data_IF_523722863713
#
_entry.id   IF_523722863713
#
_cell.length_a   1.000
_cell.length_b   1.000
_cell.length_c   1.000
_cell.angle_alpha   90.00
_cell.angle_beta   90.00
_cell.angle_gamma   90.00
#
_symmetry.space_group_name_H-M   'P 1'
#
loop_
_entity.id
_entity.type
_entity.pdbx_description
1 polymer ?
#
# COMPACT_ATOMS: atom_id res chain seq x y z
N UNK A 1 -15.63 -27.49 -38.78
CA UNK A 1 -15.51 -27.09 -37.24
C UNK A 1 -16.83 -25.99 -36.96
N UNK A 2 -17.89 -26.66 -36.65
CA UNK A 2 -19.10 -26.01 -36.55
C UNK A 2 -18.75 -24.64 -35.49
N UNK A 3 -18.81 -23.69 -36.08
CA UNK A 3 -18.96 -22.09 -34.88
C UNK A 3 -19.56 -22.47 -33.82
N UNK A 4 -19.53 -22.29 -32.53
CA UNK A 4 -20.29 -22.71 -31.15
C UNK A 4 -20.93 -21.04 -30.82
N UNK A 5 -22.58 -21.34 -30.88
CA UNK A 5 -23.09 -20.36 -31.26
C UNK A 5 -22.97 -19.60 -29.96
N UNK A 6 -22.72 -20.10 -28.97
CA UNK A 6 -22.22 -19.38 -27.48
C UNK A 6 -21.16 -18.17 -27.68
N UNK A 7 -20.01 -18.97 -28.72
CA UNK A 7 -18.66 -18.18 -28.33
C UNK A 7 -18.96 -16.83 -29.63
N UNK A 8 -19.98 -17.19 -30.66
CA UNK A 8 -20.63 -15.69 -31.54
C UNK A 8 -21.12 -14.49 -30.62
N UNK A 9 -22.03 -15.17 -29.57
CA UNK A 9 -22.81 -14.78 -28.74
C UNK A 9 -21.77 -14.14 -27.84
N UNK A 10 -20.79 -14.74 -27.50
CA UNK A 10 -19.75 -13.94 -26.19
C UNK A 10 -18.98 -12.88 -27.15
N UNK A 11 -18.45 -13.12 -28.38
CA UNK A 11 -17.72 -12.39 -29.08
C UNK A 11 -18.36 -11.09 -29.45
N UNK A 12 -19.52 -11.32 -29.67
CA UNK A 12 -21.14 -10.04 -29.92
C UNK A 12 -20.86 -9.26 -28.59
N UNK A 13 -21.25 -9.49 -27.39
CA UNK A 13 -21.20 -9.20 -26.26
C UNK A 13 -19.66 -8.36 -25.70
N UNK A 14 -18.82 -9.22 -25.78
CA UNK A 14 -17.49 -8.61 -25.98
C UNK A 14 -17.29 -7.60 -26.88
N UNK A 15 -17.45 -7.48 -27.70
CA UNK A 15 -17.70 -6.16 -29.23
C UNK A 15 -18.28 -4.99 -28.79
N UNK A 16 -19.59 -5.14 -27.73
CA UNK A 16 -20.16 -3.94 -27.12
C UNK A 16 -20.03 -3.64 -26.21
N UNK A 17 -19.06 -4.68 -25.45
CA UNK A 17 -19.09 -4.13 -23.75
C UNK A 17 -17.52 -3.33 -24.16
N UNK A 18 -16.82 -3.91 -24.88
CA UNK A 18 -15.38 -2.76 -24.93
C UNK A 18 -16.02 -1.58 -25.30
N UNK A 19 -17.11 -1.38 -26.33
CA UNK A 19 -17.65 -0.27 -27.25
C UNK A 19 -18.50 0.86 -26.08
N UNK A 20 -19.08 0.02 -25.18
CA UNK A 20 -19.45 1.11 -24.19
C UNK A 20 -18.55 1.42 -22.97
N UNK A 21 -17.56 0.67 -22.82
CA UNK A 21 -15.99 0.89 -22.24
C UNK A 21 -15.60 1.61 -22.73
N UNK A 22 -15.49 2.43 -23.80
CA UNK A 22 -14.33 3.07 -24.29
C UNK A 22 -15.45 4.12 -24.65
N UNK A 23 -16.71 4.69 -24.66
CA UNK A 23 -17.25 5.38 -24.61
C UNK A 23 -17.40 6.45 -23.25
N UNK A 24 -17.49 5.14 -22.13
CA UNK A 24 -17.31 5.90 -21.36
C UNK A 24 -16.08 6.58 -20.49
N UNK A 25 -15.30 5.88 -20.92
CA UNK A 25 -13.79 6.04 -21.02
C UNK A 25 -13.92 7.56 -21.72
N UNK A 26 -13.91 7.86 -22.35
CA UNK A 26 -14.04 9.12 -22.93
C UNK A 26 -14.26 10.00 -22.66
N UNK A 27 -16.05 10.01 -21.91
CA UNK A 27 -16.61 10.79 -21.18
C UNK A 27 -15.84 11.50 -19.71
N UNK A 28 -15.65 10.23 -18.91
CA UNK A 28 -14.44 10.54 -17.99
C UNK A 28 -13.22 11.07 -17.65
N UNK A 29 -12.79 10.23 -19.01
CA UNK A 29 -11.49 11.12 -19.06
C UNK A 29 -11.27 12.45 -19.54
N UNK A 30 -12.30 12.85 -20.25
CA UNK A 30 -12.24 14.28 -20.28
C UNK A 30 -12.41 15.27 -19.14
N UNK A 31 -13.61 15.21 -18.18
CA UNK A 31 -13.49 15.67 -17.25
C UNK A 31 -12.37 15.52 -15.92
N UNK A 32 -11.45 14.20 -16.19
CA UNK A 32 -10.28 14.47 -14.72
C UNK A 32 -9.09 14.22 -15.44
N UNK A 33 -8.57 14.20 -17.24
CA UNK A 33 -7.74 14.26 -17.70
C UNK A 33 -6.70 15.12 -16.99
N UNK A 34 -6.69 16.10 -16.99
CA UNK A 34 -5.49 17.02 -16.40
C UNK A 34 -4.76 16.13 -14.61
N UNK A 35 -5.78 15.91 -14.10
CA UNK A 35 -5.42 15.20 -12.83
C UNK A 35 -4.94 13.98 -12.46
N UNK A 36 -5.51 13.29 -13.72
CA UNK A 36 -4.99 11.93 -14.15
C UNK A 36 -3.65 11.80 -14.89
N UNK A 37 -3.18 13.16 -15.26
CA UNK A 37 -1.74 13.36 -16.27
C UNK A 37 -0.75 13.76 -15.09
N UNK A 38 -1.32 14.39 -13.76
CA UNK A 38 -0.73 14.55 -12.82
C UNK A 38 -0.44 13.88 -12.26
N UNK A 39 -1.43 12.62 -11.50
CA UNK A 39 -0.86 11.39 -11.13
C UNK A 39 0.00 10.23 -11.64
N UNK A 40 0.25 10.40 -12.94
CA UNK A 40 0.70 10.12 -13.96
C UNK A 40 2.29 10.14 -14.00
N UNK A 41 2.23 11.92 -14.24
CA UNK A 41 3.86 12.20 -14.01
C UNK A 41 4.05 12.41 -12.09
N UNK A 42 3.86 12.26 -11.53
CA UNK A 42 3.31 11.79 -10.17
C UNK A 42 4.11 10.35 -9.85
N UNK A 43 3.36 9.25 -10.62
CA UNK A 43 3.94 7.89 -10.79
C UNK A 43 5.18 7.69 -11.22
N UNK A 44 5.73 8.35 -12.08
CA UNK A 44 6.72 8.29 -13.62
C UNK A 44 8.49 8.91 -12.82
N UNK A 45 7.92 10.01 -12.03
CA UNK A 45 9.00 10.60 -11.11
C UNK A 45 9.11 9.64 -10.15
N UNK A 46 8.14 9.60 -9.08
CA UNK A 46 8.56 7.99 -8.32
C UNK A 46 9.86 7.17 -8.63
N UNK A 47 8.73 6.78 -10.07
CA UNK A 47 9.11 5.86 -10.68
C UNK A 47 10.98 5.79 -11.04
N UNK A 48 11.03 7.36 -11.64
CA UNK A 48 12.65 7.31 -12.34
C UNK A 48 13.48 7.31 -11.04
N UNK A 49 12.84 7.85 -10.09
CA UNK A 49 14.11 8.43 -9.17
C UNK A 49 14.57 6.67 -7.60
N UNK A 50 13.71 5.51 -7.91
CA UNK A 50 13.79 4.42 -7.80
C UNK A 50 14.74 3.77 -8.62
N UNK A 51 15.07 3.92 -10.02
CA UNK A 51 16.42 3.98 -10.86
C UNK A 51 17.77 4.65 -11.35
N UNK A 52 17.23 5.57 -10.76
CA UNK A 52 18.23 6.53 -10.65
C UNK A 52 19.18 6.54 -10.07
N UNK A 53 20.74 6.28 -10.41
CA UNK A 53 21.68 6.19 -9.96
C UNK A 53 21.77 6.64 -8.38
N UNK A 54 22.74 6.45 -7.19
CA UNK A 54 23.05 7.47 -6.25
C UNK A 54 21.78 8.01 -5.59
N UNK A 55 20.66 7.66 -6.34
CA UNK A 55 18.96 8.54 -5.46
C UNK A 55 18.78 7.79 -4.10
N UNK A 56 18.19 6.27 -4.52
CA UNK A 56 17.82 5.14 -3.43
C UNK A 56 18.85 3.89 -3.01
N UNK A 57 19.78 4.46 -3.90
CA UNK A 57 20.56 2.65 -3.67
C UNK A 57 20.83 2.19 -2.49
N UNK A 58 21.63 3.42 -1.30
CA UNK A 58 21.76 3.47 0.30
C UNK A 58 20.81 2.73 0.93
N UNK A 59 19.03 3.33 0.08
CA UNK A 59 18.10 3.43 1.49
C UNK A 59 18.04 1.73 1.49
N UNK A 60 17.22 1.16 2.67
CA UNK A 60 17.30 -0.01 3.15
C UNK A 60 16.38 -0.85 2.20
N UNK A 61 16.00 -1.95 1.87
CA UNK A 61 14.76 -2.77 1.18
C UNK A 61 13.82 -2.30 1.28
N UNK A 62 13.25 -2.53 3.03
CA UNK A 62 11.80 -2.33 3.51
C UNK A 62 11.42 -1.08 2.94
N UNK A 63 12.26 0.22 2.80
CA UNK A 63 12.14 1.58 2.51
C UNK A 63 11.33 1.59 0.81
N UNK A 64 12.49 0.65 -0.09
CA UNK A 64 12.36 0.52 -1.48
C UNK A 64 11.16 -0.12 -1.82
N UNK A 65 11.00 -1.46 -0.71
CA UNK A 65 9.65 -2.44 -0.67
C UNK A 65 8.76 -1.19 -0.82
N UNK A 66 8.49 -0.50 0.44
CA UNK A 66 7.26 0.78 0.90
C UNK A 66 6.82 1.52 0.22
N UNK A 67 8.01 1.75 -0.82
CA UNK A 67 8.15 2.89 -2.20
C UNK A 67 7.38 1.99 -3.58
N UNK A 68 7.62 0.72 -3.76
CA UNK A 68 7.56 -0.41 -5.04
C UNK A 68 5.82 -0.29 -4.62
N UNK A 69 5.39 -0.94 -3.31
CA UNK A 69 3.90 -1.19 -3.01
C UNK A 69 3.06 0.34 -3.39
N UNK A 70 3.59 1.47 -2.91
CA UNK A 70 2.73 2.56 -2.91
C UNK A 70 3.24 3.08 -4.77
N UNK A 71 4.20 2.54 -5.14
CA UNK A 71 4.29 2.98 -6.96
C UNK A 71 2.63 1.54 -7.48
N UNK A 72 2.75 0.18 -6.98
CA UNK A 72 1.90 -0.22 -7.56
C UNK A 72 0.26 0.30 -6.96
N UNK A 73 0.37 0.56 -5.79
CA UNK A 73 -1.51 0.97 -5.84
C UNK A 73 -1.76 2.18 -6.26
N UNK A 74 -0.85 3.19 -6.95
CA UNK A 74 -0.97 4.04 -7.63
C UNK A 74 -0.87 4.15 -9.13
N UNK A 75 -0.54 3.34 -9.47
CA UNK A 75 -0.81 2.70 -10.92
C UNK A 75 -1.88 1.71 -11.11
N UNK A 76 -2.35 1.08 -10.08
CA UNK A 76 -3.96 0.35 -10.23
C UNK A 76 -4.76 1.65 -9.97
N UNK A 77 -4.71 2.67 -9.22
CA UNK A 77 -5.12 3.86 -8.83
C UNK A 77 -5.58 4.34 -10.11
N UNK A 78 -4.68 4.57 -10.93
CA UNK A 78 -4.98 5.56 -12.14
C UNK A 78 -5.71 4.84 -13.31
N UNK A 79 -5.23 3.39 -13.06
CA UNK A 79 -5.94 2.89 -14.10
C UNK A 79 -7.62 2.29 -14.11
N UNK A 80 -7.50 2.14 -12.17
CA UNK A 80 -8.90 1.92 -12.13
C UNK A 80 -9.89 3.24 -12.28
N UNK A 81 -9.74 4.06 -12.09
CA UNK A 81 -10.30 5.56 -12.62
C UNK A 81 -10.33 6.12 -13.57
N UNK A 82 -9.30 5.49 -14.72
CA UNK A 82 -9.42 5.83 -15.85
C UNK A 82 -10.40 5.09 -16.53
N UNK A 83 -10.52 3.64 -15.94
CA UNK A 83 -11.35 2.65 -16.90
C UNK A 83 -12.82 2.61 -16.34
N UNK A 84 -13.07 3.86 -15.37
CA UNK A 84 -14.10 4.13 -14.30
C UNK A 84 -14.69 3.56 -13.03
N UNK A 85 -14.06 2.53 -12.83
CA UNK A 85 -13.80 1.79 -11.76
C UNK A 85 -13.44 2.31 -10.10
N UNK A 86 -14.08 3.61 -10.39
CA UNK A 86 -13.63 4.50 -8.83
C UNK A 86 -14.22 3.91 -7.29
N UNK A 87 -15.03 3.26 -7.63
CA UNK A 87 -14.74 2.28 -6.07
C UNK A 87 -13.95 1.23 -5.69
N UNK A 88 -13.44 0.85 -6.56
CA UNK A 88 -11.85 0.06 -6.59
C UNK A 88 -10.94 0.95 -6.32
N UNK A 89 -10.81 1.98 -6.38
CA UNK A 89 -9.64 2.55 -6.50
C UNK A 89 -10.00 3.00 -4.99
N UNK A 90 -10.73 3.38 -4.27
CA UNK A 90 -11.18 3.96 -2.90
C UNK A 90 -10.13 2.66 -1.94
N UNK A 91 -10.61 1.15 -2.45
CA UNK A 91 -10.01 0.06 -1.34
C UNK A 91 -8.40 0.50 -1.69
N UNK A 92 -8.20 0.64 -3.05
CA UNK A 92 -6.71 0.92 -3.16
C UNK A 92 -5.68 1.85 -2.76
N UNK A 93 -6.40 3.21 -2.06
CA UNK A 93 -6.07 4.26 -1.50
C UNK A 93 -6.00 3.97 -0.01
N UNK A 94 -6.94 2.87 0.42
CA UNK A 94 -6.39 2.49 1.79
C UNK A 94 -4.97 1.73 2.16
N UNK A 95 -4.62 0.90 1.23
CA UNK A 95 -3.69 0.01 0.68
C UNK A 95 -2.88 1.35 1.11
N UNK A 96 -2.50 2.42 0.06
CA UNK A 96 -1.59 3.40 -0.33
C UNK A 96 -1.63 4.17 1.24
N UNK A 97 -2.62 4.62 1.85
CA UNK A 97 -2.60 5.09 2.90
C UNK A 97 -1.89 4.35 4.32
N UNK A 98 -2.06 3.12 4.20
CA UNK A 98 -1.90 2.28 5.42
C UNK A 98 -0.11 1.98 4.78
N UNK A 99 0.57 2.46 3.92
CA UNK A 99 1.86 1.96 3.12
C UNK A 99 2.80 3.55 3.70
N UNK A 100 1.63 4.53 3.57
CA UNK A 100 2.00 5.76 3.76
C UNK A 100 2.53 5.94 5.78
N UNK A 101 1.25 5.61 6.32
CA UNK A 101 0.88 5.52 7.75
C UNK A 101 2.20 4.72 8.31
N UNK A 102 2.61 3.74 7.67
CA UNK A 102 3.60 2.90 8.37
C UNK A 102 4.95 3.34 8.31
N UNK A 103 5.50 4.25 6.63
CA UNK A 103 6.22 4.35 6.30
C UNK A 103 6.64 6.10 7.22
N UNK A 104 5.66 6.66 7.59
CA UNK A 104 5.70 7.76 8.74
C UNK A 104 5.97 7.75 10.15
N UNK A 105 5.43 6.58 10.34
CA UNK A 105 5.60 5.35 11.83
C UNK A 105 7.32 5.29 12.04
N UNK A 106 7.22 4.78 10.80
CA UNK A 106 9.14 4.24 10.64
C UNK A 106 9.77 5.88 10.91
N UNK A 107 9.35 6.54 10.06
CA UNK A 107 10.39 7.88 10.44
C UNK A 107 10.81 8.78 11.50
N UNK A 108 10.06 8.18 12.42
CA UNK A 108 10.13 8.95 13.70
C UNK A 108 11.21 8.47 14.68
N UNK A 109 11.91 6.81 14.06
CA UNK A 109 13.09 6.24 14.39
C UNK A 109 13.65 5.55 13.53
N UNK A 110 14.21 5.69 12.65
CA UNK A 110 13.97 5.26 10.97
C UNK A 110 15.12 4.13 10.86
N UNK A 111 15.99 4.00 11.44
CA UNK A 111 17.16 2.83 11.88
C UNK A 111 16.15 1.82 12.28
N UNK A 112 15.72 1.96 13.91
CA UNK A 112 15.08 0.88 14.54
C UNK A 112 13.99 0.04 14.02
N UNK A 113 13.19 1.37 14.00
CA UNK A 113 11.92 0.98 13.24
C UNK A 113 11.83 0.32 11.78
N UNK A 114 12.84 1.02 11.13
CA UNK A 114 12.84 -0.20 9.69
C UNK A 114 13.48 -1.21 10.03
N UNK A 115 14.56 -1.92 10.57
CA UNK A 115 15.10 -3.01 11.25
C UNK A 115 13.41 -3.44 11.54
N UNK A 116 12.63 -3.56 12.15
CA UNK A 116 11.77 -3.93 13.12
C UNK A 116 10.81 -4.37 11.84
N UNK A 117 10.55 -3.62 10.83
CA UNK A 117 9.77 -3.67 9.52
C UNK A 117 10.35 -4.63 8.92
N UNK A 118 11.54 -4.48 8.57
CA UNK A 118 12.15 -5.83 7.48
C UNK A 118 12.29 -7.16 8.71
N UNK A 119 12.82 -7.45 9.48
CA UNK A 119 12.74 -8.22 10.31
C UNK A 119 11.47 -9.34 10.36
N UNK A 120 10.60 -8.71 10.75
CA UNK A 120 8.81 -8.86 10.13
C UNK A 120 8.55 -9.89 8.91
N UNK A 121 9.29 -9.55 8.21
CA UNK A 121 9.02 -10.46 6.75
C UNK A 121 9.86 -11.89 7.32
N UNK A 122 10.56 -11.79 8.15
CA UNK A 122 11.23 -13.04 8.10
C UNK A 122 10.38 -13.74 9.20
N UNK A 123 10.04 -13.33 10.22
CA UNK A 123 9.04 -13.72 10.73
C UNK A 123 7.75 -13.76 10.68
N UNK A 124 6.99 -13.75 9.86
CA UNK A 124 5.65 -13.99 9.01
C UNK A 124 5.82 -15.30 8.05
N UNK A 125 6.96 -14.98 7.58
CA UNK A 125 7.44 -15.98 6.86
C UNK A 125 7.56 -17.51 7.42
N UNK A 126 8.37 -17.61 8.27
CA UNK A 126 8.36 -18.88 9.14
C UNK A 126 6.92 -19.25 9.73
N UNK A 127 6.48 -18.03 10.39
CA UNK A 127 5.20 -19.00 10.86
C UNK A 127 4.16 -19.63 9.42
N UNK A 128 4.12 -18.63 8.63
CA UNK A 128 3.29 -19.27 7.29
C UNK A 128 3.72 -20.89 6.66
N UNK A 129 5.39 -20.82 7.17
CA UNK A 129 5.86 -22.03 6.83
C UNK A 129 5.74 -22.89 7.86
N UNK A 130 5.45 -22.80 8.92
CA UNK A 130 5.15 -23.52 9.93
C UNK A 130 3.51 -24.12 10.27
N UNK A 131 2.96 -23.07 9.51
CA UNK A 131 1.04 -23.53 9.34
C UNK A 131 0.94 -24.53 8.11
N UNK A 132 1.85 -24.43 7.01
CA UNK A 132 1.79 -25.29 5.94
C UNK A 132 2.74 -26.69 6.21
N UNK A 133 3.20 -26.71 7.06
CA UNK A 133 3.73 -27.55 7.43
C UNK A 133 2.67 -29.02 8.17
N UNK A 134 1.48 -28.46 8.51
CA UNK A 134 1.20 -28.38 9.69
C UNK A 134 -0.76 -29.00 9.01
N UNK A 135 -0.43 -28.56 7.62
CA UNK A 135 -1.45 -28.63 6.77
C UNK A 135 -1.42 -30.14 6.00
N UNK A 136 -2.25 -31.31 5.91
CA UNK A 136 -2.14 -32.78 5.15
C UNK A 136 -2.13 -32.57 3.74
N UNK A 137 -2.85 -30.99 3.15
CA UNK A 137 -2.54 -31.31 1.63
C UNK A 137 -1.21 -30.72 1.25
N UNK A 138 -1.08 -29.84 1.72
CA UNK A 138 0.60 -29.46 1.76
C UNK A 138 1.76 -30.10 1.81
N UNK A 139 1.99 -30.76 2.55
CA UNK A 139 2.91 -31.80 2.94
C UNK A 139 3.52 -32.49 1.85
N UNK A 140 2.72 -32.54 0.80
CA UNK A 140 3.14 -33.50 -1.03
C UNK A 140 3.29 -32.78 -1.37
N UNK A 141 3.59 -31.27 -1.67
CA UNK A 141 3.49 -30.47 -2.94
C UNK A 141 4.96 -30.78 -3.04
N UNK A 142 5.43 -30.89 -4.33
CA UNK A 142 6.51 -30.80 -4.73
C UNK A 142 7.64 -29.50 -4.53
N UNK A 143 6.75 -28.07 -5.11
CA UNK A 143 7.47 -26.86 -4.95
C UNK A 143 7.23 -26.45 -3.48
N UNK A 144 6.31 -26.75 -2.75
CA UNK A 144 6.51 -26.29 -1.10
C UNK A 144 7.89 -27.38 -0.06
N UNK A 145 8.10 -28.69 -0.78
CA UNK A 145 9.16 -29.68 -0.31
C UNK A 145 10.41 -28.73 -0.72
N UNK A 146 10.77 -28.10 -1.83
CA UNK A 146 11.96 -27.80 -2.41
C UNK A 146 12.18 -26.71 -2.27
N UNK A 147 11.05 -25.91 -1.49
CA UNK A 147 10.86 -24.24 -0.80
C UNK A 147 11.57 -24.60 0.43
N UNK A 148 10.60 -25.21 1.08
CA UNK A 148 11.43 -25.93 2.81
C UNK A 148 12.67 -26.58 3.13
N UNK A 149 13.04 -27.28 2.10
CA UNK A 149 14.31 -27.59 2.52
C UNK A 149 15.71 -26.71 1.88
N UNK A 150 15.43 -25.76 0.92
CA UNK A 150 16.12 -24.75 0.50
C UNK A 150 16.20 -23.43 1.73
N UNK A 151 14.81 -23.07 2.29
CA UNK A 151 14.73 -22.16 3.02
C UNK A 151 14.75 -22.19 4.36
N UNK A 152 14.47 -23.45 5.40
CA UNK A 152 14.04 -23.61 6.56
C UNK A 152 15.29 -23.46 7.23
N UNK A 153 16.19 -23.88 7.17
CA UNK A 153 17.58 -24.01 7.78
C UNK A 153 17.86 -22.36 8.52
N UNK A 154 18.45 -21.40 7.28
CA UNK A 154 18.83 -19.92 6.86
C UNK A 154 17.17 -19.08 7.51
N UNK A 155 16.38 -19.98 7.49
CA UNK A 155 14.93 -18.85 8.42
C UNK A 155 14.44 -19.23 9.87
N UNK A 156 15.20 -20.57 9.95
CA UNK A 156 14.95 -20.63 11.26
C UNK A 156 16.44 -19.54 12.05
N UNK A 157 17.02 -19.86 11.62
CA UNK A 157 18.21 -19.38 12.58
C UNK A 157 18.10 -18.01 12.40
N UNK A 158 17.78 -17.30 11.45
CA UNK A 158 17.55 -15.99 11.37
C UNK A 158 16.00 -15.51 11.75
N UNK A 159 15.08 -16.38 12.40
CA UNK A 159 13.96 -16.34 13.07
C UNK A 159 13.87 -16.52 14.74
N UNK A 160 14.83 -17.35 14.92
CA UNK A 160 15.86 -17.61 16.46
C UNK A 160 16.15 -16.22 16.98
N UNK A 161 16.80 -15.94 16.21
CA UNK A 161 17.64 -14.22 16.28
C UNK A 161 16.42 -12.87 16.89
N UNK A 162 15.87 -13.19 16.16
CA UNK A 162 14.06 -11.91 16.30
C UNK A 162 12.62 -12.50 17.28
N UNK A 163 12.75 -13.74 17.23
CA UNK A 163 11.36 -14.39 17.92
C UNK A 163 10.79 -13.62 19.01
N UNK A 164 11.40 -12.79 20.00
CA UNK A 164 11.42 -12.28 21.25
C UNK A 164 10.79 -10.61 21.13
N UNK A 165 11.74 -10.96 19.67
CA UNK A 165 10.65 -9.09 19.02
C UNK A 165 9.30 -8.53 18.41
N UNK A 166 8.81 -9.94 18.25
CA UNK A 166 7.30 -9.53 17.90
C UNK A 166 6.29 -10.61 18.41
N UNK A 167 4.87 -10.93 18.62
CA UNK A 167 4.14 -11.82 18.76
C UNK A 167 3.32 -11.76 17.58
N UNK A 168 2.74 -13.29 17.63
CA UNK A 168 2.33 -14.01 16.82
C UNK A 168 0.76 -13.46 16.82
N UNK A 169 -0.03 -13.27 15.69
CA UNK A 169 -1.13 -12.81 15.44
C UNK A 169 -0.78 -11.01 15.45
N UNK A 170 -0.06 -10.31 15.66
CA UNK A 170 0.15 -8.66 15.51
C UNK A 170 0.95 -8.53 14.85
N UNK A 171 0.96 -7.20 14.07
CA UNK A 171 1.83 -6.36 13.13
C UNK A 171 3.06 -6.57 13.82
N UNK A 172 3.84 -5.80 12.54
CA UNK A 172 5.34 -5.43 13.05
C UNK A 172 5.49 -4.55 14.13
N UNK A 173 4.64 -3.49 14.02
CA UNK A 173 4.45 -1.91 14.65
C UNK A 173 4.15 -2.39 16.36
N UNK A 174 3.53 -3.77 16.39
CA UNK A 174 2.89 -3.76 18.26
C UNK A 174 3.80 -3.58 19.07
N UNK A 175 4.88 -4.08 19.25
CA UNK A 175 6.01 -4.00 20.26
C UNK A 175 6.26 -2.34 20.36
N UNK A 176 7.34 -1.73 19.55
CA UNK A 176 7.59 -1.06 19.32
C UNK A 176 6.63 0.55 19.83
N UNK A 177 5.31 0.56 18.84
CA UNK A 177 4.15 1.10 19.55
C UNK A 177 3.39 0.95 20.46
N UNK A 178 3.36 -0.17 21.27
CA UNK A 178 3.15 -0.23 23.06
C UNK A 178 3.87 0.50 23.99
N UNK A 179 5.52 0.65 23.23
CA UNK A 179 6.55 1.29 24.14
C UNK A 179 6.21 2.73 23.82
N UNK A 180 6.10 3.24 23.06
CA UNK A 180 5.33 4.20 22.63
C UNK A 180 4.29 4.91 23.43
N UNK A 181 3.15 4.32 23.35
CA UNK A 181 1.82 4.54 24.22
C UNK A 181 2.57 4.91 25.70
N UNK A 182 3.00 3.85 25.94
CA UNK A 182 3.72 3.19 27.50
C UNK A 182 4.51 4.75 28.03
N UNK A 183 4.80 5.27 26.78
CA UNK A 183 6.21 6.57 27.18
C UNK A 183 5.64 7.85 26.80
N UNK A 184 4.33 8.01 26.01
CA UNK A 184 3.11 9.26 26.00
C UNK A 184 3.20 10.18 26.90
N UNK A 185 3.97 11.37 27.03
CA UNK A 185 3.98 12.42 27.30
C UNK A 185 2.43 12.72 27.95
N UNK A 186 1.59 12.77 26.72
CA UNK A 186 0.01 13.64 27.38
C UNK A 186 -0.56 12.47 27.69
N UNK A 187 -0.39 11.13 27.89
CA UNK A 187 -1.50 9.86 28.44
C UNK A 187 -1.67 10.20 29.90
N UNK A 188 -2.41 9.93 30.69
CA UNK A 188 -2.69 8.93 31.76
C UNK A 188 -2.16 8.02 31.74
N UNK A 189 -1.50 7.32 33.18
CA UNK A 189 -1.83 5.91 33.42
C UNK A 189 -2.70 4.33 32.88
N UNK A 190 -4.07 5.55 33.05
CA UNK A 190 -5.25 4.80 32.76
C UNK A 190 -5.36 4.69 31.65
N UNK A 191 -5.31 5.58 30.53
CA UNK A 191 -5.22 5.83 29.35
C UNK A 191 -4.23 4.83 28.76
N UNK A 192 -3.18 4.90 29.30
CA UNK A 192 -1.77 3.80 28.53
C UNK A 192 -2.54 2.51 28.52
N UNK A 193 -2.93 2.07 30.01
CA UNK A 193 -3.68 0.53 29.94
C UNK A 193 -4.87 0.33 29.22
N UNK A 194 -5.78 1.26 28.86
CA UNK A 194 -6.86 1.11 27.94
C UNK A 194 -6.78 1.13 26.61
N UNK A 195 -5.53 1.56 25.92
CA UNK A 195 -5.36 1.88 24.64
C UNK A 195 -4.91 0.35 23.86
N UNK A 196 -5.70 0.29 22.89
CA UNK A 196 -5.08 -1.09 21.62
C UNK A 196 -4.68 -0.67 20.97
N UNK A 197 -3.61 -1.38 20.84
CA UNK A 197 -2.30 -1.44 19.97
C UNK A 197 -2.95 -2.04 18.92
N UNK A 198 -3.36 -0.82 17.30
CA UNK A 198 -4.16 -1.33 16.26
C UNK A 198 -3.41 -0.41 15.20
N UNK A 199 -3.55 -0.30 14.15
CA UNK A 199 -3.64 0.69 12.89
C UNK A 199 -4.11 1.72 13.25
N UNK A 200 -5.11 1.85 14.16
CA UNK A 200 -5.77 3.42 14.58
C UNK A 200 -4.36 4.18 15.44
N UNK A 201 -4.11 3.50 16.17
CA UNK A 201 -3.40 4.11 17.24
C UNK A 201 -1.97 4.64 16.65
N UNK A 202 -1.53 3.28 15.52
CA UNK A 202 -0.26 3.80 15.02
C UNK A 202 -0.77 5.12 14.25
N UNK A 203 -1.62 5.33 13.56
CA UNK A 203 -2.25 7.24 12.68
C UNK A 203 -2.03 7.86 13.78
N UNK A 204 -3.16 7.74 14.95
CA UNK A 204 -3.01 8.88 16.49
C UNK A 204 -1.55 8.97 16.52
N UNK A 205 -0.69 7.78 16.56
CA UNK A 205 0.86 8.47 16.86
C UNK A 205 1.37 9.43 15.57
N UNK A 206 1.25 9.34 14.18
CA UNK A 206 1.46 9.66 13.37
C UNK A 206 0.65 10.83 12.64
N UNK A 207 0.14 11.33 13.82
CA UNK A 207 -0.78 12.54 12.89
C UNK A 207 -1.86 12.36 12.32
N UNK A 208 -2.28 10.98 11.67
CA UNK A 208 -2.53 10.49 10.74
C UNK A 208 -4.22 10.24 11.23
N UNK A 209 -4.55 10.44 12.41
CA UNK A 209 -6.33 9.74 12.78
C UNK A 209 -7.16 10.64 11.81
N UNK A 210 -7.28 12.44 11.44
CA UNK A 210 -8.17 12.46 11.04
C UNK A 210 -8.26 11.58 9.51
N UNK A 211 -7.52 11.22 8.60
CA UNK A 211 -7.37 10.51 7.48
C UNK A 211 -8.03 9.04 7.92
N UNK A 212 -7.79 8.52 8.76
CA UNK A 212 -8.07 7.06 9.30
C UNK A 212 -9.57 6.80 9.28
N UNK A 213 -9.91 7.90 9.87
CA UNK A 213 -11.31 8.09 10.24
C UNK A 213 -12.25 8.79 8.98
N UNK A 214 -11.92 9.00 8.30
CA UNK A 214 -12.08 9.57 6.25
C UNK A 214 -11.92 8.21 5.61
N UNK A 215 -11.45 7.57 5.48
CA UNK A 215 -11.05 6.58 4.61
C UNK A 215 -11.26 4.98 5.36
N UNK A 216 -11.24 4.68 6.15
CA UNK A 216 -12.06 3.49 6.87
C UNK A 216 -12.88 3.22 6.58
N UNK A 217 -13.89 3.55 7.33
CA UNK A 217 -15.19 3.95 7.49
C UNK A 217 -15.80 3.49 5.88
N UNK A 218 -15.69 4.38 4.96
CA UNK A 218 -15.93 4.59 3.32
C UNK A 218 -15.62 3.43 2.86
N UNK A 219 -14.48 2.85 2.83
CA UNK A 219 -13.99 1.74 2.23
C UNK A 219 -14.70 0.33 2.64
N UNK A 220 -14.72 0.37 4.13
CA UNK A 220 -15.77 -0.49 4.73
C UNK A 220 -17.30 -0.46 3.52
N UNK A 221 -17.88 0.26 3.47
CA UNK A 221 -19.30 0.71 2.71
C UNK A 221 -18.85 0.33 1.07
N UNK A 222 -17.64 0.50 0.65
CA UNK A 222 -17.82 0.16 -0.68
C UNK A 222 -17.65 -0.89 -1.24
N UNK A 223 -16.89 -1.35 0.05
CA UNK A 223 -16.29 -3.57 -0.11
C UNK A 223 -17.50 -4.31 0.02
N UNK A 224 -18.77 -3.83 0.72
CA UNK A 224 -19.61 -4.45 0.95
C UNK A 224 -21.22 -3.78 0.34
N UNK A 225 -21.33 -3.00 -0.91
CA UNK A 225 -22.06 -2.31 -1.32
C UNK A 225 -22.56 -2.27 -2.72
N UNK A 226 -21.45 -2.79 -3.44
CA UNK A 226 -21.46 -2.87 -5.26
C UNK A 226 -20.88 -3.62 -5.99
N UNK A 227 -21.98 -4.23 -6.64
CA UNK A 227 -21.27 -5.05 -7.96
C UNK A 227 -20.76 -4.29 -8.80
N UNK A 228 -19.29 -5.03 -9.43
CA UNK A 228 -19.20 -4.18 -10.68
C UNK A 228 -19.76 -3.63 -11.46
N UNK A 229 -20.79 -4.44 -11.77
CA UNK A 229 -21.74 -3.93 -12.88
C UNK A 229 -22.58 -2.52 -12.77
N UNK A 230 -22.69 -2.42 -11.62
CA UNK A 230 -23.29 -1.55 -10.87
C UNK A 230 -22.68 0.22 -10.91
N UNK A 231 -21.05 -0.15 -10.57
CA UNK A 231 -19.84 1.07 -10.73
C UNK A 231 -19.59 1.28 -12.21
N UNK A 232 -19.84 0.00 -13.13
CA UNK A 232 -19.13 0.64 -14.58
C UNK A 232 -20.69 1.75 -14.98
N UNK A 233 -22.05 1.44 -14.42
CA UNK A 233 -22.93 2.06 -14.70
C UNK A 233 -23.19 3.86 -13.73
N UNK A 234 -22.58 4.27 -12.30
CA UNK A 234 -22.79 4.67 -11.64
C UNK A 234 -22.32 6.00 -12.41
N UNK A 235 -22.81 7.24 -12.57
CA UNK A 235 -22.34 8.44 -13.29
C UNK A 235 -21.87 9.46 -11.90
N UNK A 236 -21.79 8.82 -10.67
CA UNK A 236 -21.35 9.51 -9.26
C UNK A 236 -21.38 8.32 -8.09
N UNK A 237 -20.13 8.00 -7.62
CA UNK A 237 -19.88 7.58 -6.73
C UNK A 237 -19.47 8.91 -5.66
N UNK A 238 -20.67 9.23 -5.33
CA UNK A 238 -20.62 9.81 -3.94
C UNK A 238 -20.78 8.91 -2.60
N UNK A 239 -19.08 8.61 -2.88
CA UNK A 239 -18.62 7.74 -1.56
C UNK A 239 -18.49 8.51 -0.61
N UNK A 240 -18.17 8.59 1.08
CA UNK A 240 -17.96 9.57 2.02
C UNK A 240 -16.45 9.34 2.41
N UNK A 241 -15.53 9.08 1.40
CA UNK A 241 -14.64 9.31 1.00
C UNK A 241 -13.87 10.61 -0.14
N UNK A 242 -15.43 11.03 -0.23
CA UNK A 242 -14.91 12.04 -1.14
C UNK A 242 -14.81 11.90 -2.98
N UNK A 243 -14.33 12.94 -3.66
CA UNK A 243 -14.79 12.58 -4.72
C UNK A 243 -13.62 12.02 -5.67
N UNK A 244 -13.09 11.72 -7.16
CA UNK A 244 -12.25 11.66 -7.46
C UNK A 244 -11.10 12.54 -7.53
N UNK A 245 -11.46 13.75 -7.94
CA UNK A 245 -10.72 14.70 -7.25
C UNK A 245 -9.83 14.78 -6.05
N UNK A 246 -10.55 14.19 -5.24
CA UNK A 246 -9.88 14.16 -3.40
C UNK A 246 -8.87 12.63 -3.79
N UNK A 247 -9.46 11.82 -3.91
CA UNK A 247 -8.76 10.30 -4.46
C UNK A 247 -7.37 10.56 -5.00
N UNK A 248 -7.47 11.09 -6.39
CA UNK A 248 -6.14 11.54 -7.20
C UNK A 248 -5.02 12.45 -6.31
N UNK A 249 -6.03 13.45 -5.81
CA UNK A 249 -5.11 14.74 -5.32
C UNK A 249 -4.30 13.75 -4.20
N UNK A 250 -5.20 13.03 -2.86
CA UNK A 250 -4.54 12.32 -1.61
C UNK A 250 -3.47 11.37 -2.65
N UNK A 251 -4.04 10.47 -3.45
CA UNK A 251 -2.64 9.32 -3.72
C UNK A 251 -1.70 10.14 -4.11
N UNK A 252 -1.49 11.26 -4.78
CA UNK A 252 -0.48 12.75 -5.05
C UNK A 252 0.08 12.33 -3.73
N UNK A 253 -0.35 13.18 -2.77
CA UNK A 253 -0.18 13.76 -2.04
C UNK A 253 0.66 12.24 -1.06
N UNK A 254 0.13 11.33 -0.65
CA UNK A 254 0.94 10.45 -0.09
C UNK A 254 2.32 9.80 -0.58
N UNK A 255 2.20 9.69 -1.72
CA UNK A 255 3.05 9.00 -2.49
C UNK A 255 4.51 10.08 -2.31
N UNK A 256 3.93 11.40 -2.52
CA UNK A 256 4.65 12.74 -2.58
C UNK A 256 5.82 12.64 -1.18
N UNK A 257 4.87 12.44 -0.15
CA UNK A 257 5.44 12.52 1.44
C UNK A 257 6.57 11.80 1.32
N UNK A 258 6.42 10.45 1.00
CA UNK A 258 6.83 9.07 1.06
C UNK A 258 7.82 8.97 0.03
N UNK A 259 8.43 9.64 -0.70
CA UNK A 259 9.32 10.42 -1.33
C UNK A 259 10.35 11.70 -0.79
N UNK A 260 9.90 12.34 -0.11
CA UNK A 260 10.31 13.44 0.53
C UNK A 260 10.81 12.42 2.00
N UNK A 261 10.44 11.71 2.29
CA UNK A 261 10.91 10.92 3.76
C UNK A 261 12.09 10.51 3.26
N UNK A 262 12.82 9.80 1.73
CA UNK A 262 13.68 9.10 1.07
C UNK A 262 14.82 10.20 0.60
N UNK A 263 14.40 11.06 0.09
CA UNK A 263 14.91 12.42 -0.28
C UNK A 263 15.74 12.88 1.05
N UNK A 264 15.29 13.38 2.26
CA UNK A 264 15.33 14.03 3.05
C UNK A 264 16.44 13.16 3.64
N UNK A 265 16.20 11.77 4.11
CA UNK A 265 17.74 11.13 4.62
C UNK A 265 18.67 10.83 3.46
N UNK A 266 18.54 10.59 2.59
CA UNK A 266 19.49 10.61 1.48
C UNK A 266 20.28 12.40 1.49
N UNK A 267 19.77 13.18 1.40
CA UNK A 267 20.29 14.63 1.90
C UNK A 267 21.25 14.68 3.16
N UNK A 268 20.58 13.40 4.28
CA UNK A 268 20.96 14.05 5.49
C UNK A 268 22.28 12.83 6.15
N UNK A 269 22.72 12.09 5.28
CA UNK A 269 23.74 10.80 5.13
C UNK A 269 24.87 11.24 3.73
N UNK A 270 24.45 12.58 3.43
CA UNK A 270 25.83 12.78 2.34
C UNK A 270 25.23 12.94 1.07
N UNK A 271 24.28 12.93 0.77
CA UNK A 271 24.13 13.16 -0.79
C UNK A 271 23.39 14.43 -1.19
N UNK A 272 24.29 15.10 -1.00
CA UNK A 272 23.56 16.57 -1.14
C UNK A 272 22.62 17.25 -2.82
N UNK A 273 23.41 16.50 -3.55
CA UNK A 273 22.78 16.53 -4.96
C UNK A 273 21.18 15.98 -4.82
N UNK A 274 20.64 15.21 -4.21
CA UNK A 274 19.36 14.90 -3.90
C UNK A 274 18.47 16.19 -3.76
N UNK A 275 18.73 17.21 -3.44
CA UNK A 275 18.15 18.42 -2.83
C UNK A 275 17.10 18.83 -4.40
N UNK A 276 18.26 18.63 -5.62
CA UNK A 276 17.55 19.40 -6.56
C UNK A 276 16.32 18.50 -7.25
N UNK A 277 16.24 17.05 -6.88
CA UNK A 277 14.94 16.78 -6.96
C UNK A 277 13.71 17.06 -5.97
N UNK A 278 14.12 18.06 -4.59
CA UNK A 278 13.00 18.52 -3.97
C UNK A 278 12.28 19.41 -4.38
N UNK A 279 13.23 20.27 -5.78
CA UNK A 279 12.73 21.58 -6.24
C UNK A 279 11.95 21.14 -7.57
N UNK A 280 11.97 19.84 -8.21
CA UNK A 280 11.37 19.82 -9.02
C UNK A 280 9.72 19.34 -9.56
N UNK A 281 9.48 19.05 -7.79
CA UNK A 281 8.00 18.28 -7.79
C UNK A 281 7.50 18.48 -6.29
N UNK A 282 8.47 19.25 -5.32
CA UNK A 282 7.29 20.40 -4.30
C UNK A 282 7.06 21.27 -4.20
N UNK A 283 7.60 22.29 -5.63
CA UNK A 283 7.07 23.61 -5.44
C UNK A 283 6.10 23.63 -7.03
#
# INVERSE_FOLDING_TARGET
MEQNPILEQLEEYSNNLEKEIAVLQEKRCISYKPLLESLKKQYAFAHFLMYKECVFDTMPQGYKTLLSKALSDVLVIHSTVTIGCVTQSYNIVRSLFETYANLMYINKNFEANMKYYEDYTIFAQYHKLEEHKNDPDYKYDPYFIQFKNRTEGPLQEKYSFIENNYKERKDWYFIPLSEDIKNHPDLTDQEKKKKNINFKTLCEITGNEKMYQKLYPSTSNAAHSTSLVHNLQSQSVASQAGTVISLVNLSIHLLSQMLLVGLNRQIETGHEECEKYLEIRFA
#
